data_IF_520817855680
#
_entry.id   IF_520817855680
#
_cell.length_a   1.000
_cell.length_b   1.000
_cell.length_c   1.000
_cell.angle_alpha   90.00
_cell.angle_beta   90.00
_cell.angle_gamma   90.00
#
_symmetry.space_group_name_H-M   'P 1'
#
loop_
_entity.id
_entity.type
_entity.pdbx_description
1 polymer ?
#
# COMPACT_ATOMS: atom_id res chain seq x y z
N UNK A 1 -14.76 -24.49 2.20
CA UNK A 1 -13.39 -25.11 2.51
C UNK A 1 -12.55 -23.50 2.82
N UNK A 2 -13.27 -22.39 2.66
CA UNK A 2 -12.74 -21.61 3.15
C UNK A 2 -12.49 -20.82 4.53
N UNK A 3 -13.42 -21.56 4.92
CA UNK A 3 -14.24 -21.24 6.63
C UNK A 3 -12.90 -21.81 7.25
N UNK A 4 -12.12 -23.13 6.75
CA UNK A 4 -11.37 -24.00 7.97
C UNK A 4 -10.05 -23.10 8.49
N UNK A 5 -9.82 -22.40 7.85
CA UNK A 5 -8.11 -21.59 8.11
C UNK A 5 -8.24 -20.17 9.25
N UNK A 6 -9.67 -19.76 9.97
CA UNK A 6 -9.63 -18.86 10.66
C UNK A 6 -8.76 -17.28 10.05
N UNK A 7 -8.43 -17.72 8.77
CA UNK A 7 -7.86 -16.25 8.22
C UNK A 7 -8.08 -15.72 7.18
N UNK A 8 -9.93 -15.62 7.49
CA UNK A 8 -10.56 -14.78 7.18
C UNK A 8 -9.79 -13.02 7.13
N UNK A 9 -9.60 -12.60 8.34
CA UNK A 9 -9.08 -11.45 8.77
C UNK A 9 -8.11 -11.15 8.20
N UNK A 10 -7.23 -11.70 7.87
CA UNK A 10 -5.75 -11.36 7.58
C UNK A 10 -4.98 -11.11 8.65
N UNK A 11 -5.14 -11.43 9.96
CA UNK A 11 -4.12 -11.02 10.84
C UNK A 11 -2.93 -11.25 10.90
N UNK A 12 -2.41 -12.59 10.12
CA UNK A 12 -0.95 -13.01 10.21
C UNK A 12 -0.15 -11.61 8.98
N UNK A 13 -0.52 -10.61 8.75
CA UNK A 13 -0.47 -9.71 7.77
C UNK A 13 -0.39 -8.58 8.71
N UNK A 14 -0.86 -8.44 9.69
CA UNK A 14 -0.23 -7.01 10.68
C UNK A 14 0.36 -7.17 11.24
N UNK A 15 1.67 -7.87 11.16
CA UNK A 15 3.17 -7.55 11.96
C UNK A 15 3.82 -6.83 10.17
N UNK A 16 2.99 -7.14 9.30
CA UNK A 16 3.47 -6.23 7.64
C UNK A 16 3.10 -4.84 7.80
N UNK A 17 1.90 -4.31 8.17
CA UNK A 17 1.16 -3.30 7.99
C UNK A 17 1.68 -2.30 9.29
N UNK A 18 1.74 -3.21 10.42
CA UNK A 18 2.11 -2.32 12.13
C UNK A 18 3.37 -1.24 11.76
N UNK A 19 4.50 -2.16 10.99
CA UNK A 19 5.67 -1.14 10.86
C UNK A 19 6.13 -1.78 9.45
N UNK A 20 5.07 -1.19 8.43
CA UNK A 20 5.73 -1.26 7.14
C UNK A 20 6.84 -1.96 6.68
N UNK A 21 6.73 -3.60 6.59
CA UNK A 21 7.28 -4.86 6.23
C UNK A 21 9.08 -4.13 7.12
N UNK A 22 9.25 -3.63 7.57
CA UNK A 22 10.64 -3.44 8.78
C UNK A 22 11.31 -4.97 9.10
N UNK A 23 10.19 -5.92 9.97
CA UNK A 23 10.45 -7.41 9.83
C UNK A 23 10.61 -7.85 8.78
N UNK A 24 10.37 -7.75 7.76
CA UNK A 24 10.12 -8.81 6.69
C UNK A 24 11.28 -8.43 5.36
N UNK A 25 12.33 -7.20 5.48
CA UNK A 25 13.12 -6.96 4.53
C UNK A 25 14.79 -6.79 5.24
N UNK A 26 15.48 -6.57 4.69
CA UNK A 26 16.81 -6.31 4.91
C UNK A 26 17.18 -4.91 5.46
N UNK A 27 17.65 -4.26 6.11
CA UNK A 27 17.61 -3.11 6.63
C UNK A 27 17.75 -1.79 5.26
N UNK A 28 18.85 -2.20 4.33
CA UNK A 28 18.39 -1.33 3.03
C UNK A 28 17.71 -1.37 2.15
N UNK A 29 16.87 -2.85 1.79
CA UNK A 29 15.68 -3.05 1.54
C UNK A 29 14.40 -1.86 1.66
N UNK A 30 14.14 -2.10 3.51
CA UNK A 30 13.66 -1.49 4.04
C UNK A 30 13.63 0.19 3.33
N UNK A 31 14.42 0.29 3.40
CA UNK A 31 14.99 2.09 3.49
C UNK A 31 14.53 2.32 2.00
N UNK A 32 14.73 1.78 1.05
CA UNK A 32 14.42 1.85 -0.54
C UNK A 32 12.69 1.42 -0.82
N UNK A 33 12.23 0.71 -0.03
CA UNK A 33 10.31 -0.07 -0.15
C UNK A 33 10.08 1.64 0.52
N UNK A 34 10.17 2.14 1.87
CA UNK A 34 9.52 3.41 2.12
C UNK A 34 10.12 4.68 1.39
N UNK A 35 11.39 4.83 0.78
CA UNK A 35 11.17 5.35 -0.36
C UNK A 35 10.76 5.81 -1.18
N UNK A 36 10.66 4.41 -1.63
CA UNK A 36 9.60 4.10 -2.79
C UNK A 36 8.01 4.34 -3.00
N UNK A 37 7.56 3.95 -1.63
CA UNK A 37 6.31 4.30 -1.43
C UNK A 37 5.64 5.47 -0.76
N UNK A 38 6.73 6.48 0.00
CA UNK A 38 6.49 7.75 0.46
C UNK A 38 6.63 8.49 -1.13
N UNK A 39 6.89 8.47 -2.10
CA UNK A 39 7.55 8.92 -3.32
C UNK A 39 6.48 8.51 -4.35
N UNK A 40 5.43 7.86 -4.19
CA UNK A 40 4.16 7.55 -4.83
C UNK A 40 2.97 7.69 -4.14
N UNK A 41 3.19 7.64 -2.35
CA UNK A 41 1.08 8.25 -1.78
C UNK A 41 1.89 9.77 -1.70
N UNK A 42 3.10 10.88 -2.41
CA UNK A 42 3.35 11.87 -2.25
C UNK A 42 1.95 12.76 -2.41
N UNK A 43 1.28 13.45 -1.61
CA UNK A 43 0.31 14.44 -1.80
C UNK A 43 0.54 16.01 -1.41
N UNK A 44 1.08 16.57 -2.14
CA UNK A 44 1.22 18.11 -1.83
C UNK A 44 0.07 18.85 -0.80
N UNK A 45 -0.62 18.58 -1.14
CA UNK A 45 -2.22 18.94 -0.27
C UNK A 45 -2.27 18.43 1.18
N UNK A 46 -1.43 17.60 1.59
CA UNK A 46 -1.19 16.74 3.08
C UNK A 46 -1.58 17.52 3.70
N UNK A 47 -0.70 18.48 3.75
CA UNK A 47 -0.84 19.46 4.84
C UNK A 47 -2.20 20.22 5.35
N UNK A 48 -2.73 20.50 4.00
CA UNK A 48 -4.22 21.23 4.26
C UNK A 48 -5.32 20.68 4.89
N UNK A 49 -5.14 19.78 4.58
CA UNK A 49 -6.33 18.81 5.56
C UNK A 49 -5.81 18.66 7.38
N UNK A 50 -4.95 18.78 7.35
CA UNK A 50 -4.53 18.89 9.13
C UNK A 50 -4.92 20.56 9.30
N UNK A 51 -5.27 21.53 8.75
CA UNK A 51 -5.52 22.70 8.91
C UNK A 51 -6.81 23.44 8.30
N UNK A 52 -7.75 21.82 8.24
CA UNK A 52 -9.08 22.33 8.31
C UNK A 52 -9.56 21.94 9.40
N UNK A 53 -10.95 22.85 9.72
CA UNK A 53 -11.48 22.23 11.02
C UNK A 53 -12.38 21.37 10.78
N UNK A 54 -12.69 20.36 12.06
CA UNK A 54 -12.87 19.25 11.67
C UNK A 54 -14.47 19.69 11.66
N UNK A 55 -14.98 20.25 11.76
CA UNK A 55 -16.94 20.80 11.56
C UNK A 55 -17.16 20.37 9.93
N UNK A 56 -15.95 20.79 8.84
CA UNK A 56 -16.48 20.60 7.54
C UNK A 56 -16.23 19.17 6.42
N UNK A 57 -16.26 18.33 7.37
CA UNK A 57 -16.11 17.15 6.65
C UNK A 57 -16.92 16.81 5.48
N UNK A 58 -18.21 17.40 5.68
CA UNK A 58 -19.47 16.70 4.74
C UNK A 58 -19.78 17.33 4.02
N UNK A 59 -19.01 18.34 2.91
CA UNK A 59 -19.58 18.97 2.34
C UNK A 59 -18.36 19.25 1.40
N UNK A 60 -18.31 18.43 0.20
CA UNK A 60 -17.62 18.05 -0.96
C UNK A 60 -15.87 18.56 -0.58
N UNK A 61 -15.63 17.58 -0.68
CA UNK A 61 -13.85 17.65 -0.66
C UNK A 61 -13.19 17.53 -2.01
N UNK A 62 -14.16 17.47 -2.85
CA UNK A 62 -14.20 17.59 -4.51
C UNK A 62 -13.40 19.05 -5.17
N UNK A 63 -14.37 19.91 -4.56
CA UNK A 63 -14.70 21.44 -5.17
C UNK A 63 -13.41 22.50 -5.56
N UNK A 64 -12.81 22.41 -4.18
CA UNK A 64 -11.99 23.23 -3.45
C UNK A 64 -10.67 23.33 -3.89
N UNK A 65 -9.99 22.46 -4.90
CA UNK A 65 -8.83 22.34 -5.57
C UNK A 65 -8.59 23.64 -6.00
N UNK A 66 -8.04 24.65 -5.17
CA UNK A 66 -7.82 25.80 -5.74
C UNK A 66 -6.59 26.05 -6.52
N UNK A 67 -7.06 25.63 -8.20
CA UNK A 67 -5.84 26.53 -8.85
C UNK A 67 -5.39 27.59 -8.59
N UNK A 68 -5.31 28.11 -7.61
CA UNK A 68 -3.63 28.85 -7.03
C UNK A 68 -2.96 28.15 -6.48
N UNK A 69 -3.36 27.16 -5.74
CA UNK A 69 -2.33 26.64 -4.62
C UNK A 69 -1.36 25.69 -5.89
N UNK A 70 -1.67 25.23 -7.00
CA UNK A 70 -1.17 24.60 -8.15
C UNK A 70 -0.34 25.61 -9.00
N UNK A 71 -0.64 26.82 -9.20
CA UNK A 71 0.09 28.12 -9.96
C UNK A 71 1.45 27.96 -9.12
N UNK A 72 1.69 27.98 -7.62
CA UNK A 72 3.05 28.22 -6.98
C UNK A 72 3.89 26.77 -6.87
N UNK A 73 3.25 25.73 -7.41
CA UNK A 73 4.15 24.61 -7.19
C UNK A 73 4.88 24.65 -8.87
N UNK A 74 6.22 23.68 -9.15
CA UNK A 74 6.97 23.84 -10.18
C UNK A 74 5.96 23.15 -11.16
N UNK A 75 6.93 23.20 -12.52
CA UNK A 75 6.28 22.41 -13.76
C UNK A 75 6.13 20.83 -13.54
N UNK A 76 7.15 20.51 -12.81
CA UNK A 76 7.34 18.87 -12.13
C UNK A 76 6.11 18.49 -11.14
N UNK A 77 5.79 19.34 -9.95
CA UNK A 77 5.00 19.55 -8.84
C UNK A 77 3.05 19.44 -9.57
N UNK A 78 3.69 20.53 -10.23
CA UNK A 78 1.54 20.79 -11.21
C UNK A 78 1.70 18.53 -11.40
N UNK A 79 2.23 18.19 -12.45
CA UNK A 79 2.15 17.32 -12.99
C UNK A 79 2.11 15.75 -11.76
N UNK A 80 2.40 16.05 -10.84
CA UNK A 80 2.36 14.90 -9.54
C UNK A 80 1.21 15.47 -8.63
N UNK A 81 0.85 16.50 -8.63
CA UNK A 81 -0.57 17.23 -7.77
C UNK A 81 -1.50 16.84 -9.18
N UNK A 82 -2.17 16.84 -10.18
CA UNK A 82 -2.80 16.37 -11.16
C UNK A 82 -2.98 14.67 -11.25
N UNK A 83 -1.63 14.47 -10.49
CA UNK A 83 -1.64 12.57 -11.17
C UNK A 83 -1.46 12.63 -9.61
N UNK A 84 -1.96 13.12 -8.28
CA UNK A 84 -1.50 12.81 -7.06
C UNK A 84 -2.17 12.19 -6.67
N UNK A 85 -2.76 10.81 -5.90
CA UNK A 85 -3.67 9.96 -5.90
C UNK A 85 -4.55 11.25 -4.73
N UNK A 86 -5.69 11.19 -5.38
CA UNK A 86 -7.09 12.13 -4.71
C UNK A 86 -7.37 10.87 -3.36
N UNK A 87 -6.91 9.62 -3.62
CA UNK A 87 -7.53 8.41 -2.89
C UNK A 87 -6.82 8.47 -1.35
N UNK A 88 -7.19 9.11 -0.45
CA UNK A 88 -6.42 9.27 1.25
C UNK A 88 -5.83 7.84 1.30
N UNK A 89 -6.48 6.85 0.75
CA UNK A 89 -6.18 5.48 1.39
C UNK A 89 -4.78 4.90 1.05
N UNK A 90 -3.96 4.74 1.41
CA UNK A 90 -2.20 4.43 1.52
C UNK A 90 -2.52 2.68 1.15
N UNK A 91 -2.81 2.50 -0.25
CA UNK A 91 -3.13 1.10 -0.53
C UNK A 91 -1.79 0.57 -1.34
N UNK A 92 -1.10 1.20 -1.56
CA UNK A 92 0.27 0.54 -1.55
C UNK A 92 0.97 -0.26 -0.96
N UNK A 93 0.96 0.08 1.01
CA UNK A 93 1.12 -1.45 1.77
C UNK A 93 0.20 -2.11 1.79
N UNK A 94 -0.96 -2.23 1.40
CA UNK A 94 -1.75 -3.19 0.89
C UNK A 94 -1.25 -4.45 -0.19
N UNK A 95 -1.21 -3.54 -1.35
CA UNK A 95 -0.75 -4.28 -2.65
C UNK A 95 0.97 -4.71 -2.42
N UNK A 96 1.24 -4.30 -1.49
CA UNK A 96 2.35 -5.22 -1.16
C UNK A 96 2.37 -6.15 -0.24
N UNK A 97 1.19 -6.62 0.44
CA UNK A 97 1.12 -7.73 1.32
C UNK A 97 0.51 -8.94 0.34
N UNK A 98 -0.52 -8.09 -0.52
CA UNK A 98 -0.80 -9.03 -1.89
C UNK A 98 -0.02 -9.99 -2.90
N UNK A 99 1.28 -8.56 -2.67
CA UNK A 99 2.37 -9.27 -3.71
C UNK A 99 3.12 -10.36 -3.33
N UNK A 100 3.25 -10.31 -1.34
CA UNK A 100 3.66 -11.56 -0.83
C UNK A 100 3.13 -12.51 -0.65
N UNK A 101 2.19 -12.35 -0.38
CA UNK A 101 1.03 -13.52 -0.53
C UNK A 101 0.77 -14.04 -1.88
N UNK A 102 0.93 -13.29 -3.17
CA UNK A 102 0.67 -14.26 -4.66
C UNK A 102 1.90 -14.87 -4.60
N UNK A 103 3.13 -14.67 -4.01
CA UNK A 103 4.35 -15.38 -3.99
C UNK A 103 4.63 -16.62 -3.75
N UNK A 104 3.72 -16.95 -2.92
CA UNK A 104 3.68 -17.71 -1.72
C UNK A 104 1.84 -18.58 -2.11
N UNK A 105 0.61 -17.87 -2.89
CA UNK A 105 0.22 -18.31 -2.62
C UNK A 105 -0.13 -20.10 -3.35
N UNK A 106 0.64 -20.80 -4.05
CA UNK A 106 1.60 -22.39 -4.41
C UNK A 106 1.34 -23.04 -2.93
N UNK A 107 1.96 -22.48 -1.90
CA UNK A 107 2.63 -23.40 -1.21
C UNK A 107 1.08 -23.36 0.04
N UNK A 108 0.92 -22.42 0.74
CA UNK A 108 -0.20 -22.00 1.44
C UNK A 108 -1.95 -22.78 1.20
N UNK A 109 -1.91 -22.77 -0.29
CA UNK A 109 -2.96 -23.67 -0.25
C UNK A 109 -2.67 -25.13 -0.68
N UNK A 110 -1.63 -25.63 -0.35
CA UNK A 110 -1.25 -27.40 -0.32
C UNK A 110 -0.86 -27.39 1.16
N UNK A 111 -0.28 -26.49 2.07
CA UNK A 111 0.39 -26.66 3.02
C UNK A 111 -0.45 -26.48 4.06
N UNK A 112 -0.91 -24.96 4.27
CA UNK A 112 -1.80 -24.60 5.47
C UNK A 112 -3.17 -25.46 5.29
N UNK A 113 -2.80 -25.40 6.92
CA UNK A 113 -4.15 -26.04 7.61
C UNK A 113 -4.90 -24.98 8.68
N UNK A 114 -4.07 -24.50 9.04
CA UNK A 114 -4.74 -23.10 9.72
C UNK A 114 -4.42 -22.26 9.61
N UNK A 115 -4.23 -20.92 10.54
CA UNK A 115 -3.59 -19.54 10.55
C UNK A 115 -1.84 -19.74 11.15
N UNK A 116 -1.80 -20.73 11.84
CA UNK A 116 -0.21 -20.45 12.43
C UNK A 116 0.57 -21.09 11.39
N UNK A 117 0.05 -22.18 10.32
CA UNK A 117 0.59 -22.92 9.25
C UNK A 117 1.45 -21.39 8.10
N UNK A 118 0.16 -20.41 7.85
CA UNK A 118 0.30 -19.28 7.03
C UNK A 118 1.43 -18.79 7.72
N UNK A 119 1.29 -18.07 9.00
CA UNK A 119 2.37 -17.44 9.37
C UNK A 119 3.42 -18.18 9.44
N UNK A 120 3.72 -19.14 9.25
CA UNK A 120 4.71 -19.88 9.39
C UNK A 120 5.28 -20.08 7.95
N UNK A 121 4.60 -20.06 6.97
CA UNK A 121 4.97 -20.42 5.77
C UNK A 121 5.22 -18.65 5.03
N UNK A 122 4.70 -17.86 5.48
CA UNK A 122 5.13 -16.47 5.25
C UNK A 122 6.78 -15.99 6.10
N UNK A 123 7.18 -16.82 6.95
CA UNK A 123 8.02 -16.12 8.15
C UNK A 123 8.96 -16.77 7.52
N UNK A 124 9.15 -18.34 6.76
CA UNK A 124 10.51 -18.62 6.71
C UNK A 124 11.08 -17.99 5.41
N UNK A 125 10.69 -16.90 4.77
CA UNK A 125 11.08 -16.09 3.81
C UNK A 125 11.27 -14.56 3.93
N UNK A 126 10.57 -14.22 5.22
CA UNK A 126 11.30 -12.87 5.98
C UNK A 126 12.74 -12.72 5.95
N UNK A 127 13.05 -11.95 5.35
CA UNK A 127 14.80 -11.38 5.41
C UNK A 127 15.33 -12.39 4.32
N UNK A 128 14.73 -12.79 2.51
CA UNK A 128 15.77 -13.01 1.61
C UNK A 128 14.50 -12.32 0.58
N UNK A 129 13.77 -11.50 0.96
CA UNK A 129 12.75 -11.12 -0.17
C UNK A 129 13.42 -9.99 -0.93
N UNK A 130 13.32 -10.30 -2.46
CA UNK A 130 13.64 -9.01 -3.35
C UNK A 130 12.73 -7.80 -3.03
N UNK A 131 13.17 -7.05 -2.44
CA UNK A 131 12.09 -5.38 -2.75
C UNK A 131 11.94 -5.55 -3.75
N UNK A 132 12.77 -4.94 -4.47
CA UNK A 132 12.36 -4.24 -6.13
C UNK A 132 11.24 -5.71 -7.02
N UNK A 133 11.67 -6.61 -6.55
CA UNK A 133 10.84 -8.03 -7.24
C UNK A 133 9.09 -7.60 -6.64
N UNK A 134 9.02 -7.18 -5.18
CA UNK A 134 7.94 -7.80 -4.69
C UNK A 134 7.15 -5.81 -4.60
N UNK A 135 7.80 -5.15 -4.99
CA UNK A 135 7.23 -3.95 -5.75
C UNK A 135 6.57 -3.56 -6.95
N UNK A 136 7.50 -4.14 -7.76
CA UNK A 136 7.11 -4.47 -9.02
C UNK A 136 5.95 -5.12 -9.31
N UNK A 137 5.88 -6.34 -8.35
CA UNK A 137 4.77 -7.42 -8.63
C UNK A 137 3.52 -6.41 -8.02
N UNK A 138 3.76 -5.83 -7.04
CA UNK A 138 2.53 -4.79 -6.20
C UNK A 138 2.13 -3.86 -7.02
N UNK A 139 2.81 -3.19 -7.66
CA UNK A 139 2.83 -2.16 -8.69
C UNK A 139 1.89 -2.61 -10.11
N UNK A 140 1.99 -3.94 -10.23
CA UNK A 140 1.10 -4.67 -11.52
C UNK A 140 -0.17 -5.01 -10.98
N UNK A 141 -0.57 -5.23 -9.53
CA UNK A 141 -1.72 -6.13 -8.82
C UNK A 141 -2.25 -4.61 -8.67
N UNK A 142 -1.60 -3.21 -8.47
CA UNK A 142 -2.27 -1.88 -8.45
C UNK A 142 -2.98 -1.67 -9.69
N UNK A 143 -2.23 -1.76 -10.41
CA UNK A 143 -2.84 -1.76 -11.95
C UNK A 143 -3.95 -2.21 -12.26
N UNK A 144 -3.85 -3.33 -12.28
CA UNK A 144 -5.19 -4.40 -12.47
C UNK A 144 -6.16 -3.68 -11.74
N UNK A 145 -5.86 -3.35 -10.37
CA UNK A 145 -7.07 -2.90 -9.70
C UNK A 145 -7.75 -1.77 -9.95
N UNK A 146 -7.00 -0.52 -10.32
CA UNK A 146 -7.48 0.65 -10.93
C UNK A 146 -7.96 0.33 -12.35
N UNK A 147 -7.56 -0.58 -13.23
CA UNK A 147 -8.42 -0.86 -14.27
C UNK A 147 -9.65 -1.24 -14.53
N UNK A 148 -9.82 -1.98 -12.90
CA UNK A 148 -11.15 -2.79 -13.04
C UNK A 148 -12.28 -1.53 -12.64
N UNK A 149 -11.36 -0.82 -11.49
CA UNK A 149 -12.44 0.38 -10.19
C UNK A 149 -13.13 0.88 -11.01
N UNK A 150 -12.56 1.44 -12.47
CA UNK A 150 -12.65 2.69 -13.29
C UNK A 150 -13.98 2.34 -14.24
N UNK A 151 -14.47 0.98 -14.11
CA UNK A 151 -15.50 0.65 -14.71
C UNK A 151 -16.65 0.56 -14.02
#
# INVERSE_FOLDING_TARGET
MAEALDGGEYLFAFRMLMVLFRREFTFADSLYLWELMWAMEYNPNIFSLYERPIAESDKSAESVLNNKLLKQCGKFERNKVKTGCTDQRSALAVFLVASVLEAKNKRILKEAKGLDDVVQILSDITGNIDARKVCKDALKIHKKYLSKAKK
#
